data_IF_011580613805
#
_entry.id   IF_011580613805
#
_cell.length_a   1.000
_cell.length_b   1.000
_cell.length_c   1.000
_cell.angle_alpha   90.00
_cell.angle_beta   90.00
_cell.angle_gamma   90.00
#
_symmetry.space_group_name_H-M   'P 1'
#
loop_
_entity.id
_entity.type
_entity.pdbx_description
1 polymer ?
#
# COMPACT_ATOMS: atom_id res chain seq x y z
N UNK A 1 23.98 21.41 -9.97
CA UNK A 1 22.71 21.06 -9.39
C UNK A 1 22.64 20.13 -9.18
N UNK A 2 22.61 19.09 -8.08
CA UNK A 2 22.23 17.73 -8.43
C UNK A 2 20.77 17.78 -7.55
N UNK A 3 19.60 17.57 -8.92
CA UNK A 3 18.31 16.91 -8.42
C UNK A 3 18.34 15.57 -7.97
N UNK A 4 18.39 16.01 -6.12
CA UNK A 4 18.15 14.48 -5.28
C UNK A 4 16.88 14.29 -5.56
N UNK A 5 16.73 13.25 -6.44
CA UNK A 5 15.57 12.24 -6.34
C UNK A 5 15.21 12.05 -5.63
N UNK A 6 14.82 12.58 -4.13
CA UNK A 6 13.66 12.19 -3.46
C UNK A 6 13.20 10.65 -3.92
N UNK A 7 13.39 9.35 -3.62
CA UNK A 7 12.86 8.63 -3.89
C UNK A 7 11.62 8.57 -2.63
N UNK A 8 10.10 8.35 -2.81
CA UNK A 8 9.41 8.52 -2.68
C UNK A 8 9.43 7.92 -1.15
N UNK A 9 9.10 7.73 0.26
CA UNK A 9 8.87 6.57 0.92
C UNK A 9 8.24 5.83 0.60
N UNK A 10 8.27 4.80 -0.56
CA UNK A 10 7.71 3.88 -1.08
C UNK A 10 7.67 2.78 0.22
N UNK A 11 6.28 2.72 1.03
CA UNK A 11 6.56 1.38 1.70
C UNK A 11 6.29 0.17 1.18
N UNK A 12 6.42 -0.88 1.78
CA UNK A 12 6.74 -2.12 1.11
C UNK A 12 5.78 -2.93 2.38
N UNK A 13 5.03 -3.94 1.58
CA UNK A 13 4.19 -4.72 1.92
C UNK A 13 4.45 -6.05 1.39
N UNK A 14 3.97 -7.46 2.09
CA UNK A 14 4.21 -8.88 1.44
C UNK A 14 2.94 -9.40 0.88
N UNK A 15 2.08 -9.60 0.06
CA UNK A 15 0.57 -10.13 -0.23
C UNK A 15 0.45 -11.36 0.18
N UNK A 16 -0.04 -11.41 1.60
CA UNK A 16 -0.32 -12.60 1.96
C UNK A 16 -1.08 -14.03 1.35
N UNK A 17 -2.13 -13.56 0.21
CA UNK A 17 -2.34 -14.64 -0.77
C UNK A 17 -1.20 -14.86 -1.63
N UNK A 18 -0.03 -14.16 -2.25
CA UNK A 18 0.89 -14.57 -3.26
C UNK A 18 2.09 -14.85 -3.24
N UNK A 19 2.22 -13.76 -1.92
CA UNK A 19 4.13 -14.19 -1.38
C UNK A 19 3.93 -12.58 -2.27
N UNK A 20 3.77 -12.38 -3.01
CA UNK A 20 4.24 -10.98 -4.09
C UNK A 20 4.58 -9.81 -3.10
N UNK A 21 5.74 -9.40 -2.96
CA UNK A 21 6.51 -7.68 -1.89
C UNK A 21 5.64 -6.52 -3.03
N UNK A 22 5.19 -5.82 -2.82
CA UNK A 22 4.65 -4.81 -2.78
C UNK A 22 4.59 -3.37 -2.50
N UNK A 23 5.55 -2.78 -3.59
CA UNK A 23 6.05 -1.21 -3.50
C UNK A 23 5.28 0.07 -3.52
N UNK A 24 4.29 0.64 -2.68
CA UNK A 24 3.64 1.00 -2.70
C UNK A 24 3.68 2.60 -2.04
N UNK A 25 2.82 3.98 -2.74
CA UNK A 25 3.20 5.23 -1.93
C UNK A 25 1.78 5.68 -1.34
N UNK A 26 1.34 6.52 -0.59
CA UNK A 26 0.51 6.74 0.30
C UNK A 26 -0.70 7.39 -1.18
N UNK A 27 -0.27 7.73 -2.38
CA UNK A 27 -1.04 8.25 -3.18
C UNK A 27 -1.88 6.70 -3.51
N UNK A 28 -1.37 5.44 -3.73
CA UNK A 28 -1.60 4.40 -3.71
C UNK A 28 -2.69 3.47 -2.75
N UNK A 29 -2.69 4.49 -1.76
CA UNK A 29 -3.98 4.09 -0.42
C UNK A 29 -5.28 4.39 -0.30
N UNK A 30 -6.13 3.31 -0.33
CA UNK A 30 -7.53 3.52 -0.55
C UNK A 30 -7.55 3.59 1.04
N UNK A 31 -8.48 4.36 1.54
CA UNK A 31 -8.74 4.33 3.04
C UNK A 31 -10.37 4.00 3.15
N UNK A 32 -10.85 3.23 3.76
CA UNK A 32 -11.98 2.65 4.04
C UNK A 32 -12.14 2.94 5.36
N UNK A 33 -13.33 3.16 5.87
CA UNK A 33 -14.02 3.57 7.27
C UNK A 33 -14.76 1.73 7.37
N UNK A 34 -14.25 0.97 8.85
CA UNK A 34 -14.63 -0.48 8.74
C UNK A 34 -15.75 -0.18 9.52
N UNK A 35 -15.67 0.70 10.47
CA UNK A 35 -16.44 0.65 12.15
C UNK A 35 -16.55 2.31 11.96
N UNK A 36 -17.48 3.06 13.70
CA UNK A 36 -17.46 4.46 14.07
C UNK A 36 -16.46 4.87 13.87
N UNK A 37 -14.89 4.39 14.57
CA UNK A 37 -14.08 4.87 14.83
C UNK A 37 -12.80 4.08 14.25
N UNK A 38 -13.13 2.98 13.21
CA UNK A 38 -11.75 2.27 12.66
C UNK A 38 -12.04 2.69 11.17
N UNK A 39 -10.68 2.71 10.70
CA UNK A 39 -10.18 2.91 9.68
C UNK A 39 -8.73 2.07 8.98
N UNK A 40 -9.02 1.58 7.82
CA UNK A 40 -8.46 0.86 7.19
C UNK A 40 -7.93 1.12 6.11
N UNK A 41 -6.26 1.24 5.77
CA UNK A 41 -5.92 1.82 4.65
C UNK A 41 -5.71 0.24 4.17
N UNK A 42 -6.08 0.49 2.41
CA UNK A 42 -6.18 -1.00 1.66
C UNK A 42 -5.44 -0.36 0.67
N UNK A 43 -4.61 -1.53 -0.17
CA UNK A 43 -3.85 -1.96 -1.31
C UNK A 43 -4.28 -2.70 -2.34
N UNK A 44 -4.70 -2.99 -3.39
CA UNK A 44 -4.55 -3.84 -4.71
C UNK A 44 -3.39 -4.68 -5.09
N UNK A 45 -3.13 -6.09 -4.62
CA UNK A 45 -2.25 -6.56 -5.12
C UNK A 45 -2.16 -6.87 -6.53
N UNK A 46 -1.24 -5.97 -7.66
CA UNK A 46 -1.29 -5.86 -9.08
C UNK A 46 -1.02 -7.20 -9.43
N UNK A 47 -0.44 -8.82 -8.34
CA UNK A 47 0.28 -10.37 -9.29
C UNK A 47 -1.34 -11.07 -8.86
N UNK A 48 -2.05 -10.74 -7.80
CA UNK A 48 -3.16 -11.92 -7.28
C UNK A 48 -4.66 -10.96 -7.63
N UNK A 49 -4.84 -9.59 -7.73
CA UNK A 49 -5.46 -8.53 -7.42
C UNK A 49 -6.71 -8.60 -5.87
N UNK A 50 -5.41 -9.77 -5.14
CA UNK A 50 -6.01 -9.18 -3.80
C UNK A 50 -6.15 -7.76 -3.11
N UNK A 51 -7.19 -7.78 -2.13
CA UNK A 51 -6.96 -6.47 -1.69
C UNK A 51 -6.08 -6.59 -0.17
N UNK A 52 -5.35 -6.00 0.17
CA UNK A 52 -4.01 -6.36 1.01
C UNK A 52 -4.12 -5.02 2.09
N UNK A 53 -4.56 -5.14 3.34
CA UNK A 53 -4.52 -4.28 4.29
C UNK A 53 -3.45 -3.81 4.75
N UNK A 54 -2.83 -2.37 4.99
CA UNK A 54 -2.32 -1.99 5.60
C UNK A 54 -1.61 -1.00 6.22
N UNK A 55 -1.15 -1.26 7.67
CA UNK A 55 -1.53 -0.68 8.82
C UNK A 55 -0.38 0.54 8.88
#
# INVERSE_FOLDING_TARGET
MVKVIKYGQKRRVTCNHCGAVLEFDNNDLETYQVDWNEWEKRIKCPACTETVTVS
#
